data_IF_615817621737
#
_entry.id   IF_615817621737
#
_cell.length_a   1.000
_cell.length_b   1.000
_cell.length_c   1.000
_cell.angle_alpha   90.00
_cell.angle_beta   90.00
_cell.angle_gamma   90.00
#
_symmetry.space_group_name_H-M   'P 1'
#
loop_
_entity.id
_entity.type
_entity.pdbx_description
1 polymer ?
#
# COMPACT_ATOMS: atom_id res chain seq x y z
N UNK A 1 -4.14 -2.59 -12.28
CA UNK A 1 -4.01 -3.47 -12.18
C UNK A 1 -3.52 -5.12 -12.07
N UNK A 2 -4.04 -6.08 -11.17
CA UNK A 2 -3.36 -7.45 -10.84
C UNK A 2 -2.88 -7.01 -9.01
N UNK A 3 -3.24 -5.57 -9.08
CA UNK A 3 -2.90 -5.39 -7.12
C UNK A 3 -4.17 -5.17 -6.76
N UNK A 4 -4.50 -4.75 -5.38
CA UNK A 4 -5.38 -4.70 -4.33
C UNK A 4 -6.51 -4.02 -4.48
N UNK A 5 -6.48 -2.91 -5.11
CA UNK A 5 -7.18 -2.13 -5.89
C UNK A 5 -7.97 -2.93 -6.72
N UNK A 6 -7.35 -3.10 -7.59
CA UNK A 6 -8.35 -3.33 -9.28
C UNK A 6 -9.02 -4.84 -9.10
N UNK A 7 -8.58 -5.45 -7.96
CA UNK A 7 -8.99 -6.87 -7.52
C UNK A 7 -9.73 -6.93 -6.48
N UNK A 8 -10.43 -5.72 -5.81
CA UNK A 8 -10.95 -5.75 -4.28
C UNK A 8 -12.89 -6.13 -4.49
N UNK A 9 -13.52 -6.93 -3.61
CA UNK A 9 -14.88 -7.45 -3.40
C UNK A 9 -15.01 -6.49 -2.26
N UNK A 10 -16.24 -6.47 -2.22
CA UNK A 10 -16.84 -5.70 -0.66
C UNK A 10 -18.38 -5.71 -0.70
N UNK A 11 -18.26 -6.30 0.55
CA UNK A 11 -20.04 -6.66 0.75
C UNK A 11 -20.57 -5.79 2.72
N UNK A 12 -21.96 -5.07 2.87
CA UNK A 12 -22.44 -4.79 4.04
C UNK A 12 -23.32 -6.07 4.72
N UNK A 13 -22.80 -6.41 5.67
CA UNK A 13 -23.29 -7.64 6.13
C UNK A 13 -24.88 -7.28 6.74
N UNK A 14 -25.90 -8.03 5.75
CA UNK A 14 -27.26 -7.28 6.73
C UNK A 14 -27.52 -7.78 8.28
N UNK A 15 -27.00 -9.21 8.61
CA UNK A 15 -27.26 -9.83 9.73
C UNK A 15 -26.14 -10.39 10.52
N UNK A 16 -25.79 -10.26 11.65
CA UNK A 16 -24.52 -10.88 12.02
C UNK A 16 -24.56 -12.22 11.95
N UNK A 17 -23.19 -12.59 11.39
CA UNK A 17 -22.68 -13.55 11.41
C UNK A 17 -21.15 -14.07 11.56
N UNK A 18 -20.73 -15.61 11.47
CA UNK A 18 -19.63 -15.67 11.51
C UNK A 18 -18.69 -16.55 10.31
N UNK A 19 -17.86 -15.92 9.80
CA UNK A 19 -17.57 -16.14 8.60
C UNK A 19 -15.72 -17.17 8.65
N UNK A 20 -15.45 -18.14 7.62
CA UNK A 20 -14.69 -18.36 7.25
C UNK A 20 -13.91 -18.17 6.06
N UNK A 21 -12.45 -18.19 5.94
CA UNK A 21 -11.90 -17.86 4.74
C UNK A 21 -10.95 -19.45 4.56
N UNK A 22 -11.24 -20.01 3.15
CA UNK A 22 -10.62 -20.92 2.71
C UNK A 22 -10.70 -21.39 1.04
N UNK A 23 -9.02 -21.77 1.15
CA UNK A 23 -8.49 -21.77 -0.27
C UNK A 23 -8.75 -23.44 -0.96
N UNK A 24 -9.60 -23.33 -2.46
CA UNK A 24 -9.88 -24.61 -3.12
C UNK A 24 -9.02 -24.55 -4.04
N UNK A 25 -8.29 -25.86 -4.02
CA UNK A 25 -7.17 -26.09 -4.87
C UNK A 25 -8.02 -27.01 -6.50
N UNK A 26 -7.45 -26.98 -7.66
CA UNK A 26 -8.05 -27.79 -8.95
C UNK A 26 -8.03 -28.76 -8.96
N UNK A 27 -8.06 -30.01 -7.58
CA UNK A 27 -8.69 -30.96 -7.50
C UNK A 27 -9.83 -30.83 -6.42
N UNK A 28 -10.29 -29.79 -5.75
CA UNK A 28 -11.43 -29.46 -5.37
C UNK A 28 -11.21 -29.78 -3.25
N UNK A 29 -9.87 -29.70 -3.48
CA UNK A 29 -9.88 -29.98 -1.75
C UNK A 29 -9.92 -28.50 -1.61
N UNK A 30 -10.32 -28.95 -0.02
CA UNK A 30 -10.38 -27.19 0.53
C UNK A 30 -9.68 -27.40 1.63
N UNK A 31 -8.88 -25.97 1.84
CA UNK A 31 -7.63 -25.65 2.88
C UNK A 31 -8.57 -24.43 3.79
N UNK A 32 -8.79 -24.47 5.04
CA UNK A 32 -9.14 -23.61 6.03
C UNK A 32 -7.81 -22.53 6.29
N UNK A 33 -7.56 -21.58 5.17
CA UNK A 33 -6.90 -20.26 5.37
C UNK A 33 -7.16 -19.90 7.19
N UNK A 34 -8.49 -19.41 7.35
CA UNK A 34 -8.86 -19.34 8.71
C UNK A 34 -10.19 -19.48 9.40
N UNK A 35 -10.80 -19.40 10.36
CA UNK A 35 -12.19 -19.90 10.97
C UNK A 35 -12.21 -18.99 11.78
N UNK A 36 -13.91 -18.72 12.25
CA UNK A 36 -14.11 -18.27 13.77
C UNK A 36 -14.09 -16.51 13.55
N UNK A 37 -13.96 -15.45 12.37
CA UNK A 37 -14.02 -14.75 12.04
C UNK A 37 -15.79 -13.79 12.20
N UNK A 38 -16.02 -13.57 13.29
CA UNK A 38 -17.40 -12.85 13.97
C UNK A 38 -17.61 -11.43 12.97
N UNK A 39 -18.60 -11.26 12.53
CA UNK A 39 -19.22 -10.36 11.70
C UNK A 39 -20.38 -9.36 12.33
N UNK A 40 -20.54 -8.13 12.32
CA UNK A 40 -21.73 -7.81 13.01
C UNK A 40 -22.36 -7.29 11.97
N UNK A 41 -23.81 -7.22 11.73
CA UNK A 41 -25.05 -6.53 11.04
C UNK A 41 -24.45 -5.13 10.48
N UNK A 42 -24.59 -4.74 9.16
CA UNK A 42 -24.00 -3.54 9.06
C UNK A 42 -22.08 -3.60 8.85
N UNK A 43 -21.46 -4.68 9.31
CA UNK A 43 -20.21 -4.39 9.11
C UNK A 43 -20.07 -4.26 7.96
N UNK A 44 -19.05 -4.07 7.26
CA UNK A 44 -18.16 -4.35 5.81
C UNK A 44 -17.17 -4.81 5.76
N UNK A 45 -17.38 -6.05 4.88
CA UNK A 45 -15.84 -6.78 4.86
C UNK A 45 -15.44 -6.61 3.41
N UNK A 46 -14.46 -6.55 3.06
CA UNK A 46 -13.44 -7.06 1.91
C UNK A 46 -13.25 -7.96 1.75
N UNK A 47 -12.52 -8.57 0.84
CA UNK A 47 -11.59 -9.40 0.29
C UNK A 47 -10.90 -8.73 -1.14
N UNK A 48 -9.57 -9.14 -1.20
CA UNK A 48 -8.81 -8.84 -2.51
C UNK A 48 -7.54 -9.68 -2.50
N UNK A 49 -6.72 -9.44 -3.35
CA UNK A 49 -5.46 -9.99 -4.02
C UNK A 49 -4.87 -9.37 -4.97
N UNK A 50 -3.38 -9.38 -4.39
CA UNK A 50 -2.10 -8.79 -5.13
C UNK A 50 -1.73 -10.36 -6.17
N UNK A 51 -1.57 -9.59 -7.23
CA UNK A 51 -0.88 -10.94 -8.51
C UNK A 51 0.41 -10.78 -8.17
N UNK A 52 1.08 -11.74 -7.78
CA UNK A 52 2.39 -12.15 -7.85
C UNK A 52 3.11 -11.36 -9.05
N UNK A 53 2.36 -12.14 -10.09
CA UNK A 53 3.06 -12.19 -11.71
C UNK A 53 2.46 -10.48 -11.66
N UNK A 54 1.57 -10.38 -11.45
CA UNK A 54 1.64 -8.93 -11.86
C UNK A 54 2.72 -8.13 -11.45
N UNK A 55 2.43 -8.17 -9.96
CA UNK A 55 3.48 -7.44 -9.20
C UNK A 55 4.81 -7.55 -9.87
N UNK A 56 5.20 -8.57 -10.25
CA UNK A 56 7.11 -9.04 -10.50
C UNK A 56 6.86 -8.51 -11.93
N UNK A 57 6.15 -8.72 -13.02
CA UNK A 57 5.88 -8.12 -14.42
C UNK A 57 6.18 -6.47 -14.21
N UNK A 58 5.41 -5.57 -13.06
CA UNK A 58 5.33 -4.35 -13.23
C UNK A 58 6.75 -3.74 -12.44
N UNK A 59 7.74 -4.34 -11.24
CA UNK A 59 8.64 -4.23 -10.84
C UNK A 59 9.66 -4.00 -11.81
N UNK A 60 9.38 -4.97 -12.50
CA UNK A 60 10.69 -5.42 -13.52
C UNK A 60 10.72 -4.36 -14.85
N UNK A 61 9.56 -3.77 -15.54
CA UNK A 61 9.08 -2.77 -16.25
C UNK A 61 9.98 -1.48 -15.32
N UNK A 62 9.36 -1.33 -14.08
CA UNK A 62 10.02 0.14 -13.56
C UNK A 62 11.48 -0.09 -12.97
N UNK A 63 11.57 -1.10 -12.59
CA UNK A 63 12.97 -1.29 -13.05
C UNK A 63 13.93 -1.01 -14.05
N UNK A 64 13.64 -1.56 -15.01
CA UNK A 64 13.90 -1.34 -16.53
C UNK A 64 13.64 0.51 -17.33
N UNK A 65 12.50 0.97 -16.67
CA UNK A 65 11.98 2.07 -16.90
C UNK A 65 13.03 3.39 -16.63
N UNK A 66 13.53 3.26 -15.10
CA UNK A 66 14.14 4.04 -14.03
C UNK A 66 15.69 3.59 -14.85
N UNK A 67 16.44 2.69 -15.02
CA UNK A 67 17.60 2.66 -15.57
C UNK A 67 17.73 3.18 -16.66
N UNK A 68 16.67 2.91 -17.98
CA UNK A 68 16.43 3.84 -19.35
C UNK A 68 16.22 5.62 -19.28
N UNK A 69 15.92 5.66 -18.42
CA UNK A 69 15.58 7.03 -18.26
C UNK A 69 16.79 7.92 -16.90
N UNK A 70 17.57 6.97 -16.51
CA UNK A 70 18.87 7.34 -15.50
C UNK A 70 18.05 7.94 -14.44
N UNK A 71 17.07 7.52 -13.48
CA UNK A 71 16.50 7.75 -12.44
C UNK A 71 16.65 6.79 -11.52
N UNK A 72 17.19 7.52 -10.26
CA UNK A 72 17.03 6.76 -9.19
C UNK A 72 15.22 5.76 -9.04
N UNK A 73 15.62 4.32 -8.96
CA UNK A 73 14.55 3.67 -7.89
C UNK A 73 14.28 3.52 -6.60
N UNK A 74 13.56 3.93 -6.93
CA UNK A 74 13.08 3.65 -4.79
C UNK A 74 11.76 3.21 -4.87
N UNK A 75 11.72 2.24 -3.61
CA UNK A 75 10.44 1.44 -3.49
C UNK A 75 9.74 1.99 -2.19
N UNK A 76 8.59 2.59 -2.02
CA UNK A 76 7.97 3.45 -0.61
C UNK A 76 7.41 2.21 -0.44
N UNK A 77 7.20 1.66 1.00
CA UNK A 77 6.06 0.84 1.81
C UNK A 77 6.00 1.10 2.97
N UNK A 78 4.86 -0.02 3.61
CA UNK A 78 4.79 0.59 5.37
C UNK A 78 5.36 -1.29 5.98
N UNK A 79 6.64 -1.34 5.93
CA UNK A 79 6.51 -3.02 5.88
C UNK A 79 6.49 -3.25 7.95
N UNK A 80 6.84 -2.13 8.53
CA UNK A 80 6.78 -2.42 9.81
C UNK A 80 5.06 -1.97 10.59
N UNK A 81 3.97 -1.38 9.62
CA UNK A 81 2.62 -1.85 9.90
C UNK A 81 1.95 -2.99 9.21
N UNK A 82 2.08 -2.86 7.80
CA UNK A 82 1.75 -4.20 7.00
C UNK A 82 2.93 -5.35 7.19
N UNK A 83 2.69 -5.86 8.57
CA UNK A 83 3.78 -6.72 8.75
C UNK A 83 3.38 -8.13 7.88
N UNK A 84 2.75 -8.54 6.90
CA UNK A 84 2.41 -9.88 5.81
C UNK A 84 2.65 -9.47 4.44
N UNK A 85 1.74 -8.26 3.88
CA UNK A 85 1.92 -8.07 2.82
C UNK A 85 3.07 -7.38 1.97
N UNK A 86 3.65 -6.71 3.33
CA UNK A 86 4.63 -5.39 2.76
C UNK A 86 6.01 -6.50 2.33
N UNK A 87 6.15 -6.66 3.50
CA UNK A 87 7.50 -7.55 3.44
C UNK A 87 7.48 -8.87 2.14
N UNK A 88 6.46 -9.20 1.90
CA UNK A 88 6.32 -10.06 0.70
C UNK A 88 6.89 -9.05 -0.70
N UNK A 89 6.46 -8.06 -0.35
CA UNK A 89 6.07 -7.09 -2.06
C UNK A 89 7.64 -6.83 -1.82
N UNK A 90 7.97 -6.22 -0.50
CA UNK A 90 9.50 -5.85 -0.89
C UNK A 90 10.59 -6.94 -1.32
N UNK A 91 10.32 -8.20 -0.74
CA UNK A 91 11.21 -9.54 -0.86
C UNK A 91 11.12 -9.26 -2.55
N UNK A 92 9.85 -9.36 -3.14
CA UNK A 92 10.02 -9.62 -4.87
C UNK A 92 10.67 -8.28 -5.73
N UNK A 93 10.79 -7.00 -4.74
CA UNK A 93 11.35 -5.88 -5.29
C UNK A 93 13.16 -6.49 -5.61
N UNK A 94 13.57 -6.66 -4.12
CA UNK A 94 14.84 -7.59 -3.91
C UNK A 94 15.22 -8.19 -5.32
N UNK A 95 14.14 -9.62 -5.58
CA UNK A 95 14.75 -10.52 -6.17
C UNK A 95 14.55 -10.18 -7.65
N UNK A 96 13.49 -8.99 -7.93
CA UNK A 96 13.45 -8.69 -9.40
C UNK A 96 14.88 -7.76 -9.05
N UNK A 97 15.37 -6.61 -8.82
CA UNK A 97 16.08 -5.95 -9.05
C UNK A 97 17.75 -6.66 -8.80
N UNK A 98 17.78 -7.89 -8.41
CA UNK A 98 18.80 -8.77 -8.32
C UNK A 98 19.24 -9.87 -9.17
N UNK A 99 17.71 -9.80 -10.12
CA UNK A 99 17.26 -11.17 -10.97
C UNK A 99 18.11 -12.38 -10.89
N UNK A 100 19.68 -11.72 -12.07
CA UNK A 100 20.58 -12.77 -12.15
C UNK A 100 21.29 -13.25 -10.93
N UNK A 101 21.57 -12.37 -10.09
CA UNK A 101 21.93 -12.82 -8.62
C UNK A 101 21.25 -14.17 -8.27
N UNK A 102 19.92 -14.02 -8.27
CA UNK A 102 19.15 -15.11 -7.79
C UNK A 102 18.91 -16.60 -8.36
N UNK A 103 18.69 -16.00 -9.64
CA UNK A 103 19.02 -16.46 -10.79
C UNK A 103 20.34 -17.82 -10.63
N UNK A 104 21.36 -17.24 -10.43
CA UNK A 104 22.88 -17.68 -10.49
C UNK A 104 22.89 -18.22 -9.14
N UNK A 105 23.03 -17.70 -7.92
CA UNK A 105 22.71 -18.40 -6.64
C UNK A 105 21.82 -18.74 -5.78
N UNK A 106 20.42 -19.34 -6.50
CA UNK A 106 19.58 -19.28 -5.39
C UNK A 106 19.87 -20.51 -4.62
N UNK A 107 19.94 -21.28 -5.32
CA UNK A 107 20.65 -22.98 -4.22
C UNK A 107 21.19 -22.65 -3.00
N UNK A 108 22.01 -21.54 -3.25
CA UNK A 108 23.25 -21.59 -2.09
C UNK A 108 22.68 -20.16 -0.88
N UNK A 109 21.33 -19.62 -1.60
CA UNK A 109 20.99 -18.50 -0.66
C UNK A 109 19.68 -19.21 -0.08
N UNK A 110 19.09 -20.20 -0.62
CA UNK A 110 18.34 -21.42 0.61
C UNK A 110 18.91 -21.74 1.39
N UNK A 111 19.86 -22.69 1.01
CA UNK A 111 20.95 -23.59 1.99
C UNK A 111 21.32 -22.33 3.07
N UNK A 112 21.50 -21.38 3.25
CA UNK A 112 21.80 -20.21 3.88
C UNK A 112 20.66 -19.66 4.82
N UNK A 113 19.84 -20.09 4.31
CA UNK A 113 18.43 -19.51 4.46
C UNK A 113 17.90 -18.00 4.13
N UNK A 114 18.47 -17.39 3.30
CA UNK A 114 18.70 -15.81 3.19
C UNK A 114 17.09 -15.93 3.53
N UNK A 115 16.44 -14.56 3.93
CA UNK A 115 15.11 -13.70 3.57
C UNK A 115 15.27 -12.19 3.51
N UNK A 116 14.96 -12.34 2.13
CA UNK A 116 14.93 -10.64 1.70
C UNK A 116 13.75 -10.37 1.82
N UNK A 117 12.57 -10.85 2.31
CA UNK A 117 11.52 -10.30 2.83
C UNK A 117 11.78 -9.19 4.07
N UNK A 118 12.96 -9.95 4.99
CA UNK A 118 13.81 -8.57 5.59
C UNK A 118 14.75 -7.98 5.06
N UNK A 119 14.86 -7.76 4.06
CA UNK A 119 15.60 -7.03 3.39
C UNK A 119 17.08 -7.69 2.66
N UNK A 120 17.39 -7.24 1.64
CA UNK A 120 18.65 -7.34 1.13
C UNK A 120 20.18 -7.18 2.16
N UNK A 121 19.54 -6.82 3.39
CA UNK A 121 20.85 -6.29 4.29
C UNK A 121 20.94 -8.12 4.87
N UNK A 122 19.54 -8.73 4.67
CA UNK A 122 19.83 -9.99 5.34
C UNK A 122 20.72 -11.31 4.84
N UNK A 123 20.86 -10.79 3.33
CA UNK A 123 21.49 -11.53 2.66
C UNK A 123 23.23 -11.00 2.62
N UNK A 124 23.47 -10.07 2.85
CA UNK A 124 24.66 -9.24 2.95
C UNK A 124 25.41 -10.04 4.33
N UNK A 125 24.61 -9.95 5.33
CA UNK A 125 24.70 -10.67 6.32
C UNK A 125 25.34 -11.96 6.47
N UNK A 126 24.48 -13.04 5.60
CA UNK A 126 24.64 -13.98 5.28
C UNK A 126 25.92 -14.71 5.14
N UNK A 127 26.78 -13.48 4.05
CA UNK A 127 27.60 -14.14 2.87
C UNK A 127 28.79 -14.42 4.38
N UNK A 128 29.10 -13.65 5.31
CA UNK A 128 30.10 -14.19 6.03
C UNK A 128 30.26 -15.65 6.53
N UNK A 129 29.04 -16.15 6.67
CA UNK A 129 28.95 -17.41 6.68
C UNK A 129 29.47 -18.87 5.61
N UNK A 130 29.99 -18.18 4.46
CA UNK A 130 30.42 -18.68 3.21
C UNK A 130 32.00 -18.95 3.06
N UNK A 131 32.32 -19.69 2.67
CA UNK A 131 34.02 -19.65 1.95
C UNK A 131 34.33 -18.85 1.23
N UNK A 132 35.42 -18.55 1.60
CA UNK A 132 35.80 -17.14 1.11
C UNK A 132 35.74 -16.80 -0.72
N UNK A 133 36.11 -17.97 -1.66
CA UNK A 133 36.28 -17.99 -2.40
C UNK A 133 34.36 -17.86 -3.44
N UNK A 134 33.76 -18.46 -2.44
CA UNK A 134 32.39 -18.43 -2.84
C UNK A 134 31.62 -17.06 -2.28
N UNK A 135 32.41 -16.50 -1.49
CA UNK A 135 31.57 -15.02 -0.68
C UNK A 135 31.84 -14.39 -1.87
N UNK A 136 33.31 -14.35 -2.31
CA UNK A 136 34.21 -13.16 -3.39
C UNK A 136 33.47 -13.17 -4.60
N UNK A 137 33.16 -14.66 -5.20
CA UNK A 137 32.25 -14.97 -6.38
C UNK A 137 30.65 -13.96 -6.25
N UNK A 138 30.11 -14.47 -5.25
CA UNK A 138 28.57 -13.85 -4.94
C UNK A 138 28.65 -12.07 -5.02
N UNK A 139 29.67 -11.74 -4.29
CA UNK A 139 30.03 -10.23 -3.94
C UNK A 139 30.31 -9.60 -5.57
N UNK A 140 31.19 -10.71 -6.20
CA UNK A 140 31.32 -9.93 -7.66
C UNK A 140 29.99 -9.98 -8.33
N UNK A 141 29.31 -10.73 -7.90
CA UNK A 141 27.90 -10.52 -8.81
C UNK A 141 27.01 -9.76 -8.45
N UNK A 142 27.02 -9.24 -7.00
CA UNK A 142 26.01 -7.98 -6.34
C UNK A 142 26.63 -6.84 -7.04
N UNK A 143 28.11 -6.82 -7.36
CA UNK A 143 28.38 -5.42 -8.09
C UNK A 143 27.88 -5.17 -9.87
N UNK A 144 28.07 -6.17 -10.05
CA UNK A 144 27.53 -6.83 -11.34
C UNK A 144 25.68 -6.64 -11.34
N UNK A 145 24.78 -6.70 -10.35
CA UNK A 145 23.83 -6.55 -10.01
C UNK A 145 23.20 -5.01 -10.26
N UNK A 146 24.03 -4.01 -8.90
CA UNK A 146 24.54 -2.59 -8.96
C UNK A 146 24.46 -2.25 -10.77
N UNK A 147 25.75 -2.48 -11.06
CA UNK A 147 26.44 -1.64 -12.25
C UNK A 147 24.95 -2.24 -13.64
N UNK A 148 24.04 -2.73 -13.96
CA UNK A 148 23.38 -3.54 -14.24
C UNK A 148 21.76 -2.81 -14.27
N UNK A 149 21.68 -2.72 -13.39
CA UNK A 149 20.42 -1.97 -12.40
C UNK A 149 20.23 -0.33 -12.57
N UNK A 150 19.27 0.14 -12.74
CA UNK A 150 19.33 1.57 -11.95
C UNK A 150 19.86 1.94 -10.80
N UNK A 151 20.42 3.05 -10.57
CA UNK A 151 20.88 3.55 -9.25
C UNK A 151 19.71 3.42 -8.63
N UNK A 152 19.87 3.13 -7.36
CA UNK A 152 18.88 2.77 -6.08
C UNK A 152 18.84 4.28 -5.37
N UNK A 153 18.12 4.63 -4.63
CA UNK A 153 17.57 5.42 -3.39
C UNK A 153 18.46 4.76 -2.61
N UNK A 154 19.75 6.15 -1.69
CA UNK A 154 19.63 5.90 -0.58
C UNK A 154 19.28 5.87 0.67
N UNK A 155 19.46 5.28 1.66
CA UNK A 155 19.32 5.70 3.27
C UNK A 155 20.42 6.09 3.57
N UNK A 156 21.84 5.86 3.51
CA UNK A 156 22.70 6.41 4.11
C UNK A 156 23.94 5.85 2.83
N UNK A 157 23.99 6.77 2.21
CA UNK A 157 25.08 7.20 0.69
C UNK A 157 26.79 6.52 1.48
N UNK A 158 27.31 7.12 2.45
CA UNK A 158 28.47 7.25 3.09
C UNK A 158 28.84 5.50 3.35
N UNK A 159 27.53 4.99 4.01
CA UNK A 159 27.80 3.53 4.47
C UNK A 159 26.92 2.12 3.15
N UNK A 160 27.29 2.99 2.56
CA UNK A 160 26.21 2.31 0.98
C UNK A 160 25.13 1.48 1.42
N UNK A 161 23.89 1.79 2.49
CA UNK A 161 22.99 1.89 2.63
C UNK A 161 21.66 1.98 1.92
N UNK A 162 21.37 0.99 0.89
CA UNK A 162 20.50 1.41 -0.02
C UNK A 162 18.67 1.48 0.73
N UNK A 163 18.29 1.81 -0.27
CA UNK A 163 16.61 1.57 -0.04
C UNK A 163 16.04 -0.11 0.05
N UNK A 164 16.87 -0.83 -0.47
CA UNK A 164 16.61 -1.98 -0.76
C UNK A 164 16.72 -2.75 0.32
N UNK A 165 18.22 -2.41 1.59
CA UNK A 165 18.61 -2.97 2.69
C UNK A 165 17.43 -3.28 3.53
N UNK A 166 17.07 -2.78 4.09
CA UNK A 166 16.14 -2.99 5.15
C UNK A 166 14.41 -1.82 5.12
N UNK A 167 13.54 -3.29 4.90
CA UNK A 167 11.87 -2.94 4.68
C UNK A 167 11.25 -1.55 5.37
N UNK A 168 11.79 -1.56 6.97
CA UNK A 168 11.54 -0.77 7.60
C UNK A 168 12.04 0.70 7.17
N UNK A 169 13.35 1.07 6.55
CA UNK A 169 13.92 1.74 6.74
C UNK A 169 13.60 3.24 5.64
N UNK A 170 12.83 3.12 4.41
CA UNK A 170 12.04 4.08 4.15
C UNK A 170 10.62 3.48 4.18
N UNK A 171 9.80 4.62 4.95
CA UNK A 171 8.11 3.94 5.39
C UNK A 171 7.29 4.95 4.45
N UNK A 172 6.55 4.77 3.45
CA UNK A 172 5.62 5.68 2.64
C UNK A 172 5.38 7.16 3.09
N UNK A 173 4.49 6.87 4.01
CA UNK A 173 4.19 7.91 4.92
C UNK A 173 5.06 9.24 5.56
N UNK A 174 5.89 8.57 5.69
CA UNK A 174 7.36 9.65 5.49
C UNK A 174 8.60 10.32 4.51
N UNK A 175 8.86 9.22 3.97
CA UNK A 175 9.28 9.05 2.94
C UNK A 175 9.09 9.97 1.34
N UNK A 176 7.69 9.62 1.13
CA UNK A 176 7.13 10.30 0.04
C UNK A 176 7.21 11.71 -0.06
N UNK A 177 6.08 12.14 1.70
CA UNK A 177 6.40 13.81 1.73
C UNK A 177 8.23 14.48 1.85
N UNK A 178 9.16 13.79 2.42
CA UNK A 178 10.67 13.84 2.38
C UNK A 178 10.91 14.36 1.27
N UNK A 179 10.59 13.22 -0.20
CA UNK A 179 10.91 13.04 -1.31
C UNK A 179 10.29 14.73 -1.76
N UNK A 180 9.26 14.98 -1.86
CA UNK A 180 8.04 15.40 -2.50
C UNK A 180 8.41 16.75 -2.76
N UNK A 181 8.54 17.23 -0.69
CA UNK A 181 9.57 18.56 -0.47
C UNK A 181 10.91 19.10 -1.02
N UNK A 182 11.87 17.92 -0.81
CA UNK A 182 12.90 18.02 -1.32
C UNK A 182 12.97 18.38 -2.99
N UNK A 183 12.36 18.85 -3.94
CA UNK A 183 12.07 18.58 -5.13
C UNK A 183 11.81 17.26 -6.39
N UNK A 184 11.46 16.30 -5.36
CA UNK A 184 10.98 14.84 -6.20
C UNK A 184 12.04 14.40 -6.21
N UNK A 185 13.38 14.73 -5.27
CA UNK A 185 14.77 13.95 -5.59
C UNK A 185 14.50 12.82 -4.36
N UNK A 186 15.50 11.89 -4.28
CA UNK A 186 16.23 11.49 -2.94
C UNK A 186 17.38 11.23 -3.62
N UNK A 187 18.30 10.77 -2.50
CA UNK A 187 19.76 10.89 -2.66
C UNK A 187 20.42 9.41 -3.35
N UNK A 188 21.12 9.63 -4.27
CA UNK A 188 22.19 9.04 -5.00
C UNK A 188 23.43 8.36 -4.22
N UNK A 189 23.66 7.25 -4.75
CA UNK A 189 25.25 6.47 -4.05
C UNK A 189 26.34 7.63 -3.82
N UNK A 190 26.49 8.91 -4.94
CA UNK A 190 27.38 9.78 -4.67
C UNK A 190 26.81 11.00 -3.34
N UNK A 191 25.73 10.63 -2.53
CA UNK A 191 25.17 11.31 -1.88
C UNK A 191 25.11 13.04 -2.35
N UNK A 192 24.10 12.81 -3.55
CA UNK A 192 23.83 14.05 -4.25
C UNK A 192 22.00 13.87 -4.45
N UNK A 193 21.19 14.92 -4.10
CA UNK A 193 19.86 14.92 -5.03
C UNK A 193 19.76 14.15 -6.49
N UNK A 194 19.45 13.33 -6.59
CA UNK A 194 18.69 13.05 -8.00
C UNK A 194 17.19 12.66 -8.01
N UNK A 195 16.52 12.91 -9.63
CA UNK A 195 15.36 12.44 -9.41
C UNK A 195 14.75 11.08 -9.26
N UNK A 196 14.02 10.63 -9.00
CA UNK A 196 13.19 9.51 -8.63
C UNK A 196 12.17 8.80 -9.31
N UNK A 197 12.27 7.41 -9.52
CA UNK A 197 10.86 6.96 -9.63
C UNK A 197 10.54 6.35 -8.52
N UNK A 198 9.60 6.83 -7.73
CA UNK A 198 8.41 6.58 -6.39
C UNK A 198 8.29 5.02 -6.76
N UNK A 199 8.14 4.30 -6.62
CA UNK A 199 7.23 2.54 -7.04
C UNK A 199 6.52 2.58 -5.50
N UNK A 200 5.54 2.60 -5.43
CA UNK A 200 4.23 2.16 -4.80
C UNK A 200 3.55 1.32 -5.83
N UNK A 201 3.63 -0.16 -5.56
CA UNK A 201 3.14 -1.11 -6.68
C UNK A 201 1.44 -0.72 -6.17
N UNK A 202 0.57 -0.77 -5.26
CA UNK A 202 -0.86 -0.58 -5.08
C UNK A 202 -1.18 0.63 -4.94
N UNK A 203 -2.06 0.73 -6.20
CA UNK A 203 -3.02 1.49 -7.09
C UNK A 203 -3.98 2.68 -6.09
N UNK A 204 -4.38 1.58 -4.80
CA UNK A 204 -5.29 2.70 -3.90
C UNK A 204 -4.84 3.85 -3.39
N UNK A 205 -3.77 3.99 -2.99
CA UNK A 205 -2.93 5.57 -2.43
C UNK A 205 -2.24 6.14 -3.27
N UNK A 206 -1.44 5.46 -4.12
CA UNK A 206 -0.32 5.72 -5.24
C UNK A 206 -0.38 7.12 -6.00
N UNK A 207 -1.48 6.97 -6.29
CA UNK A 207 -2.51 8.16 -7.13
C UNK A 207 -2.52 9.60 -6.07
N UNK A 208 -2.58 9.60 -4.61
CA UNK A 208 -2.69 10.79 -4.13
C UNK A 208 -1.31 11.51 -4.49
N UNK A 209 -0.18 11.07 -4.02
CA UNK A 209 1.19 11.08 -4.09
C UNK A 209 1.47 11.87 -5.85
N UNK A 210 0.92 10.82 -6.82
CA UNK A 210 1.30 11.10 -7.95
C UNK A 210 0.39 12.93 -8.31
N UNK A 211 -0.85 13.14 -7.88
CA UNK A 211 -1.42 14.70 -8.02
C UNK A 211 -0.26 15.43 -7.51
N UNK A 212 -0.15 15.38 -6.05
CA UNK A 212 0.90 16.66 -5.76
C UNK A 212 1.94 16.29 -6.26
N UNK A 213 2.44 15.67 -6.99
CA UNK A 213 3.89 15.83 -7.53
C UNK A 213 3.84 16.67 -8.61
N UNK A 214 2.42 16.25 -9.47
CA UNK A 214 1.88 16.74 -10.85
C UNK A 214 1.54 18.66 -10.94
N UNK A 215 1.19 18.77 -9.44
CA UNK A 215 0.99 19.71 -8.84
C UNK A 215 1.80 20.64 -8.45
N UNK A 216 2.73 20.09 -7.73
CA UNK A 216 4.20 20.67 -7.61
C UNK A 216 4.92 21.45 -8.56
N UNK A 217 4.58 20.19 -9.91
CA UNK A 217 5.52 20.79 -10.94
C UNK A 217 5.04 21.78 -12.08
N UNK A 218 3.47 21.81 -11.94
CA UNK A 218 2.91 22.96 -12.28
C UNK A 218 2.57 24.14 -12.20
N UNK A 219 3.07 24.23 -10.57
CA UNK A 219 2.70 25.28 -9.83
C UNK A 219 4.11 25.56 -8.94
N UNK A 220 4.98 24.95 -8.85
CA UNK A 220 6.45 25.42 -7.62
C UNK A 220 5.94 24.84 -7.16
N UNK A 221 7.06 25.12 -5.62
CA UNK A 221 6.85 24.66 -4.02
C UNK A 221 5.84 25.00 -3.48
N UNK A 222 5.34 24.83 -2.75
CA UNK A 222 4.26 25.04 -1.35
C UNK A 222 5.22 26.51 -0.68
N UNK A 223 4.44 27.30 -0.68
CA UNK A 223 4.46 28.70 0.07
C UNK A 223 4.33 28.57 2.11
N UNK A 224 4.96 27.81 2.43
CA UNK A 224 4.36 28.19 3.81
C UNK A 224 3.99 29.22 4.46
N UNK A 225 4.11 30.27 3.99
CA UNK A 225 3.62 31.62 4.53
C UNK A 225 2.67 32.31 4.18
N UNK A 226 1.95 31.79 3.00
CA UNK A 226 0.46 31.87 2.31
C UNK A 226 -0.57 30.67 2.26
N UNK A 227 0.15 30.01 1.91
CA UNK A 227 -0.76 28.39 1.86
C UNK A 227 -1.31 28.18 3.10
N UNK A 228 -2.50 27.62 2.71
CA UNK A 228 -3.88 27.17 3.56
C UNK A 228 -3.77 25.98 4.29
N UNK A 229 -4.63 25.01 4.93
CA UNK A 229 -4.39 23.85 5.68
C UNK A 229 -5.71 22.88 5.52
N UNK A 230 -4.98 21.73 5.48
CA UNK A 230 -5.80 20.52 5.19
C UNK A 230 -5.63 19.73 6.61
N UNK A 231 -6.78 19.76 7.18
CA UNK A 231 -6.83 18.68 8.21
C UNK A 231 -7.55 17.76 8.40
N UNK A 232 -7.41 16.69 8.70
CA UNK A 232 -8.02 15.27 8.66
C UNK A 232 -8.54 14.87 9.88
N UNK A 233 -9.78 13.69 9.26
CA UNK A 233 -10.67 13.04 10.42
C UNK A 233 -10.86 11.81 9.65
N UNK A 234 -9.85 11.10 10.49
CA UNK A 234 -9.29 9.66 9.91
C UNK A 234 -10.65 8.38 10.98
N UNK A 235 -10.99 7.51 9.97
CA UNK A 235 -11.56 6.39 10.27
C UNK A 235 -10.77 5.29 11.20
N UNK A 236 -10.30 5.21 12.31
CA UNK A 236 -9.80 4.12 12.58
C UNK A 236 -9.98 3.44 14.06
N UNK A 237 -11.42 3.65 14.46
CA UNK A 237 -11.63 2.84 15.48
C UNK A 237 -11.63 1.35 15.57
N UNK A 238 -11.45 0.75 16.44
CA UNK A 238 -11.29 -0.76 16.03
C UNK A 238 -10.96 -1.50 14.88
N UNK A 239 -9.64 -1.03 14.98
CA UNK A 239 -9.00 -1.88 13.79
C UNK A 239 -9.75 -1.78 12.37
N UNK A 240 -10.20 -0.59 12.18
CA UNK A 240 -10.83 -0.40 10.89
C UNK A 240 -9.97 -0.50 9.77
N UNK A 241 -10.61 -1.38 8.58
CA UNK A 241 -9.90 -1.36 6.89
C UNK A 241 -8.66 -2.15 7.25
N UNK A 242 -7.56 -2.21 6.51
CA UNK A 242 -6.08 -2.80 6.41
C UNK A 242 -5.46 -2.64 7.68
N UNK A 243 -5.22 -2.09 9.03
CA UNK A 243 -4.78 -1.88 10.37
C UNK A 243 -5.33 -3.64 10.94
N UNK A 244 -6.43 -3.82 10.65
CA UNK A 244 -7.32 -4.77 11.15
C UNK A 244 -6.77 -6.48 10.34
N UNK A 245 -6.11 -5.92 9.19
CA UNK A 245 -5.97 -7.40 8.06
C UNK A 245 -4.93 -8.55 8.59
N UNK A 246 -3.97 -8.06 8.91
CA UNK A 246 -2.68 -9.00 9.75
C UNK A 246 -2.83 -10.07 9.76
N UNK A 247 -4.11 -10.95 10.71
CA UNK A 247 -4.17 -11.74 10.84
C UNK A 247 -5.90 -12.71 9.77
N UNK A 248 -5.59 -11.42 8.64
CA UNK A 248 -6.50 -12.31 7.39
C UNK A 248 -5.86 -11.71 6.67
N UNK A 249 -4.19 -12.19 6.61
CA UNK A 249 -3.42 -11.80 5.15
C UNK A 249 -2.66 -13.14 4.81
N UNK A 250 -2.89 -13.82 3.72
CA UNK A 250 -2.02 -14.72 3.19
C UNK A 250 -1.25 -14.90 1.95
N UNK A 251 -0.42 -15.08 2.20
CA UNK A 251 0.97 -15.97 1.12
C UNK A 251 -0.23 -17.29 0.23
N UNK A 252 -0.35 -17.23 -0.70
CA UNK A 252 -1.34 -18.48 -1.34
C UNK A 252 -0.41 -19.28 -1.51
N UNK A 253 -0.22 -20.83 -1.17
CA UNK A 253 0.65 -21.67 -1.29
C UNK A 253 0.66 -22.67 -3.04
N UNK A 254 -0.68 -22.18 -3.35
CA UNK A 254 -1.14 -23.39 -4.83
C UNK A 254 -2.09 -22.77 -5.59
N UNK A 255 -2.54 -22.64 -6.91
CA UNK A 255 -3.71 -21.99 -7.64
C UNK A 255 -4.51 -22.41 -7.36
N UNK A 256 -5.86 -21.81 -7.32
CA UNK A 256 -7.23 -21.88 -7.16
C UNK A 256 -8.62 -21.36 -6.59
N UNK A 257 -8.62 -21.28 -6.31
CA UNK A 257 -9.87 -19.96 -5.69
C UNK A 257 -10.06 -19.77 -3.74
N UNK A 258 -9.68 -18.52 -3.75
CA UNK A 258 -10.03 -18.30 -2.20
C UNK A 258 -11.41 -17.76 -2.18
N UNK A 259 -12.38 -18.32 -1.03
CA UNK A 259 -13.65 -18.13 -0.97
C UNK A 259 -13.66 -17.55 0.96
N UNK A 260 -14.53 -16.27 0.98
CA UNK A 260 -14.93 -16.51 1.56
C UNK A 260 -16.60 -16.91 2.11
N UNK A 261 -16.70 -17.85 2.97
CA UNK A 261 -17.94 -18.41 3.41
C UNK A 261 -18.73 -18.35 4.74
N UNK A 262 -19.60 -17.53 4.76
CA UNK A 262 -20.53 -17.78 6.11
C UNK A 262 -21.21 -18.92 6.89
N UNK A 263 -21.53 -18.51 8.05
CA UNK A 263 -21.43 -19.93 8.44
C UNK A 263 -22.80 -20.84 7.99
N UNK A 264 -23.99 -20.23 7.03
CA UNK A 264 -25.32 -20.97 6.13
C UNK A 264 -24.10 -21.83 4.97
N UNK A 265 -23.28 -21.82 4.66
CA UNK A 265 -22.39 -22.05 3.41
C UNK A 265 -22.82 -21.23 2.42
N UNK A 266 -23.25 -19.70 2.59
CA UNK A 266 -22.76 -18.76 1.47
C UNK A 266 -21.94 -18.24 1.05
N UNK A 267 -21.32 -18.31 -0.08
CA UNK A 267 -20.35 -17.64 -0.28
C UNK A 267 -20.48 -15.96 -0.82
N UNK A 268 -19.75 -15.29 0.55
CA UNK A 268 -19.82 -14.04 0.03
C UNK A 268 -19.06 -12.86 -0.92
N UNK A 269 -17.85 -13.60 -1.29
CA UNK A 269 -16.75 -13.03 -2.27
C UNK A 269 -15.86 -14.40 -2.52
N UNK A 270 -15.51 -14.63 -3.56
CA UNK A 270 -14.20 -15.32 -4.16
C UNK A 270 -13.04 -14.63 -5.05
N UNK A 271 -12.00 -15.20 -5.04
CA UNK A 271 -11.04 -14.67 -6.04
C UNK A 271 -10.37 -15.91 -7.01
N UNK A 272 -10.06 -15.88 -7.59
CA UNK A 272 -9.15 -16.66 -8.54
C UNK A 272 -7.91 -16.52 -7.98
N UNK A 273 -6.51 -17.48 -7.72
CA UNK A 273 -5.66 -16.56 -6.98
C UNK A 273 -4.20 -18.13 -7.56
N UNK A 274 -3.38 -17.42 -7.56
CA UNK A 274 -1.77 -18.58 -8.14
C UNK A 274 -1.01 -18.59 -7.11
N UNK A 275 0.29 -19.39 -7.35
CA UNK A 275 0.86 -19.46 -6.59
C UNK A 275 1.60 -18.26 -6.12
N UNK A 276 2.03 -17.44 -4.59
CA UNK A 276 2.47 -16.79 -4.47
C UNK A 276 2.03 -15.57 -4.35
N UNK A 277 0.51 -15.40 -4.68
CA UNK A 277 -0.23 -14.25 -4.57
C UNK A 277 -0.49 -13.97 -3.02
N UNK A 278 -0.80 -12.42 -2.83
CA UNK A 278 -1.54 -11.92 -1.48
C UNK A 278 -3.01 -11.92 -1.57
N UNK A 279 -3.31 -12.40 -0.35
CA UNK A 279 -4.59 -12.66 -0.15
C UNK A 279 -4.90 -11.85 0.99
N UNK A 280 -5.88 -10.57 1.06
CA UNK A 280 -6.04 -10.14 2.00
C UNK A 280 -7.99 -9.62 2.42
N UNK A 281 -8.28 -9.69 3.84
CA UNK A 281 -9.52 -9.55 3.96
C UNK A 281 -9.89 -8.26 5.17
N UNK A 282 -10.37 -7.35 4.71
CA UNK A 282 -10.30 -6.11 5.89
C UNK A 282 -12.07 -6.05 6.21
N UNK A 283 -12.04 -5.55 7.45
CA UNK A 283 -13.03 -5.10 7.67
C UNK A 283 -13.34 -3.81 8.57
N UNK A 284 -14.39 -3.30 8.65
CA UNK A 284 -14.93 -1.71 9.49
C UNK A 284 -16.70 -2.01 9.85
N UNK A 285 -16.41 -1.59 11.35
CA UNK A 285 -17.81 -2.16 12.04
C UNK A 285 -18.57 -0.78 11.66
N UNK A 286 -19.83 -0.82 11.55
CA UNK A 286 -20.93 0.06 11.46
C UNK A 286 -21.05 1.39 12.67
N UNK A 287 -20.65 1.06 13.52
CA UNK A 287 -20.65 1.98 14.70
C UNK A 287 -18.92 3.23 14.43
N UNK A 288 -17.97 2.42 13.99
CA UNK A 288 -16.98 3.26 13.65
C UNK A 288 -17.32 4.26 12.36
N UNK A 289 -18.19 3.80 11.61
CA UNK A 289 -18.42 4.77 10.53
C UNK A 289 -18.97 5.70 10.73
N UNK A 290 -20.70 5.50 11.67
CA UNK A 290 -21.04 6.50 12.45
C UNK A 290 -20.68 7.80 13.36
N UNK A 291 -19.91 7.12 13.61
CA UNK A 291 -18.82 8.26 14.84
C UNK A 291 -17.95 8.66 14.16
N UNK A 292 -17.19 8.34 13.09
CA UNK A 292 -16.73 8.84 11.70
C UNK A 292 -17.33 10.00 11.25
N UNK A 293 -18.57 10.09 10.29
CA UNK A 293 -19.56 10.75 10.16
C UNK A 293 -19.62 12.03 11.12
N UNK A 294 -19.93 11.59 11.98
CA UNK A 294 -20.57 12.67 12.86
C UNK A 294 -19.40 13.44 13.60
N UNK A 295 -18.20 13.15 13.32
CA UNK A 295 -16.82 13.62 13.98
C UNK A 295 -16.74 14.87 12.41
N UNK A 296 -17.05 14.24 11.25
CA UNK A 296 -16.86 15.55 10.21
C UNK A 296 -17.44 15.96 10.17
N UNK A 297 -18.91 16.04 10.48
CA UNK A 297 -20.12 17.42 10.61
C UNK A 297 -19.93 18.36 11.66
N UNK A 298 -19.24 17.73 13.07
CA UNK A 298 -18.48 18.22 13.78
C UNK A 298 -17.45 19.01 13.45
N UNK A 299 -16.59 18.60 12.79
CA UNK A 299 -15.22 19.68 12.70
C UNK A 299 -15.51 20.46 11.09
N UNK A 300 -16.36 20.10 10.40
CA UNK A 300 -16.99 20.87 9.42
C UNK A 300 -17.65 22.69 9.81
N UNK A 301 -18.71 22.16 10.79
CA UNK A 301 -18.93 23.10 11.78
C UNK A 301 -18.45 23.85 12.46
N UNK A 302 -17.42 23.70 13.25
CA UNK A 302 -16.39 24.10 14.04
C UNK A 302 -15.92 25.41 13.06
N UNK A 303 -14.93 24.88 12.34
CA UNK A 303 -14.10 25.38 11.15
C UNK A 303 -15.01 26.26 10.34
N UNK A 304 -16.14 25.93 9.35
CA UNK A 304 -16.51 26.31 8.31
C UNK A 304 -15.91 26.18 7.17
N UNK A 305 -15.13 25.40 7.24
CA UNK A 305 -14.36 24.78 5.69
C UNK A 305 -15.00 23.29 5.19
N UNK A 306 -15.12 23.51 3.83
CA UNK A 306 -15.85 21.93 3.20
C UNK A 306 -14.82 20.99 3.87
N UNK A 307 -15.63 19.90 4.53
CA UNK A 307 -14.98 18.87 4.77
C UNK A 307 -15.47 17.52 3.63
N UNK A 308 -14.95 16.85 2.89
CA UNK A 308 -14.37 16.05 1.80
C UNK A 308 -14.21 14.59 2.08
N UNK A 309 -14.88 14.02 1.61
CA UNK A 309 -14.96 12.32 1.63
C UNK A 309 -14.09 12.23 0.56
N UNK A 310 -13.10 11.55 0.86
CA UNK A 310 -11.94 10.56 -0.31
C UNK A 310 -12.46 9.43 -0.33
N UNK A 311 -13.40 8.84 -0.95
CA UNK A 311 -13.86 7.83 -1.51
C UNK A 311 -13.95 7.91 -2.69
N UNK A 312 -13.26 6.47 -3.50
CA UNK A 312 -13.45 6.27 -4.88
C UNK A 312 -14.77 5.05 -5.26
N UNK A 313 -16.17 5.92 -6.23
CA UNK A 313 -16.54 4.68 -6.36
C UNK A 313 -16.67 3.98 -7.10
N UNK A 314 -15.54 3.63 -7.69
CA UNK A 314 -15.14 2.89 -8.41
C UNK A 314 -13.71 1.32 -7.38
N UNK A 315 -13.74 1.66 -5.92
CA UNK A 315 -13.32 0.97 -5.35
C UNK A 315 -14.62 0.38 -4.72
N UNK A 316 -14.88 -0.97 -4.62
CA UNK A 316 -15.83 -1.74 -4.17
C UNK A 316 -15.99 -1.42 -2.84
N UNK A 317 -15.22 -1.09 -1.70
CA UNK A 317 -15.02 -1.23 -0.46
C UNK A 317 -15.49 0.23 0.09
N UNK A 318 -14.82 1.54 -0.69
CA UNK A 318 -15.64 2.73 -0.87
C UNK A 318 -16.81 2.83 -1.01
N UNK A 319 -17.35 1.89 -2.07
CA UNK A 319 -18.22 2.63 -2.65
C UNK A 319 -19.81 1.85 -1.23
N UNK A 320 -19.21 1.18 -0.62
CA UNK A 320 -20.15 0.33 0.42
C UNK A 320 -19.94 1.64 1.88
N UNK A 321 -18.52 2.49 1.79
CA UNK A 321 -18.32 3.53 2.89
C UNK A 321 -19.29 4.45 2.30
N UNK A 322 -19.30 4.99 0.97
CA UNK A 322 -20.39 5.88 0.08
C UNK A 322 -21.29 6.19 0.59
N UNK A 323 -22.39 4.49 0.28
CA UNK A 323 -24.08 4.30 0.86
C UNK A 323 -23.64 4.70 2.55
N UNK A 324 -23.09 4.27 2.98
CA UNK A 324 -22.64 4.09 4.66
C UNK A 324 -23.08 6.01 5.10
N UNK A 325 -21.59 6.98 4.50
CA UNK A 325 -21.87 8.40 4.38
C UNK A 325 -23.15 8.72 3.77
N UNK A 326 -23.67 8.30 2.88
CA UNK A 326 -25.02 9.45 2.29
C UNK A 326 -26.11 8.76 2.83
N UNK A 327 -26.04 7.43 3.87
CA UNK A 327 -27.10 6.96 4.88
C UNK A 327 -27.25 8.39 6.07
N UNK A 328 -26.04 8.45 6.07
CA UNK A 328 -26.11 9.19 8.28
C UNK A 328 -25.27 10.38 8.21
N UNK A 329 -24.75 11.18 6.99
CA UNK A 329 -24.68 12.80 6.44
C UNK A 329 -26.03 13.13 7.15
N UNK A 330 -27.52 13.00 6.70
CA UNK A 330 -28.47 13.56 6.51
C UNK A 330 -29.20 13.72 8.37
N UNK A 331 -29.12 12.82 8.84
CA UNK A 331 -28.98 12.85 10.09
C UNK A 331 -28.56 13.47 11.14
N UNK A 332 -27.85 14.72 10.35
CA UNK A 332 -26.69 15.47 11.32
C UNK A 332 -27.60 17.00 11.08
N UNK A 333 -27.02 18.11 11.45
CA UNK A 333 -27.45 19.51 10.97
C UNK A 333 -26.25 20.17 10.13
N UNK A 334 -26.81 19.65 8.38
CA UNK A 334 -25.60 20.12 7.69
C UNK A 334 -26.21 21.43 6.94
N UNK A 335 -26.82 21.99 7.65
CA UNK A 335 -27.04 23.38 6.81
C UNK A 335 -25.90 24.34 6.74
N UNK A 336 -25.92 25.45 5.72
CA UNK A 336 -24.38 26.00 5.36
C UNK A 336 -23.53 25.06 5.70
N UNK A 337 -23.06 23.71 5.49
CA UNK A 337 -21.83 22.85 5.38
C UNK A 337 -21.89 22.58 4.49
N UNK A 338 -20.38 22.03 3.74
CA UNK A 338 -20.43 21.27 2.46
C UNK A 338 -19.33 20.08 2.45
N UNK A 339 -19.87 19.07 1.95
CA UNK A 339 -19.37 17.83 2.32
C UNK A 339 -19.67 16.99 0.97
N UNK A 340 -18.66 17.10 -0.02
CA UNK A 340 -18.09 16.64 -1.69
C UNK A 340 -17.92 15.37 -1.01
N UNK A 341 -18.27 13.92 -1.91
CA UNK A 341 -17.01 13.03 -1.66
C UNK A 341 -17.08 12.89 -3.46
N UNK A 342 -15.40 12.97 -3.29
CA UNK A 342 -14.65 12.79 -4.44
C UNK A 342 -13.42 11.74 -4.38
N UNK A 343 -13.20 10.95 -5.68
CA UNK A 343 -12.13 10.12 -5.04
C UNK A 343 -10.81 10.81 -4.74
N UNK A 344 -9.49 9.89 -4.41
CA UNK A 344 -8.81 10.27 -3.24
C UNK A 344 -8.04 11.28 -4.78
N UNK A 345 -7.96 11.25 -5.38
CA UNK A 345 -6.96 11.78 -6.42
C UNK A 345 -8.10 13.60 -6.86
N UNK A 346 -9.03 13.08 -6.91
CA UNK A 346 -10.15 14.57 -7.17
C UNK A 346 -9.78 15.21 -5.63
N UNK A 347 -10.05 14.31 -5.15
CA UNK A 347 -10.29 14.92 -3.43
C UNK A 347 -8.71 15.90 -3.15
N UNK A 348 -7.67 15.46 -3.67
CA UNK A 348 -5.99 15.95 -3.56
C UNK A 348 -6.32 17.27 -4.22
N UNK A 349 -6.59 16.80 -5.67
CA UNK A 349 -6.89 18.00 -6.62
C UNK A 349 -7.58 19.29 -6.04
N UNK A 350 -9.03 18.86 -5.54
CA UNK A 350 -9.47 19.85 -4.90
C UNK A 350 -9.10 20.50 -3.64
N UNK A 351 -8.00 19.97 -2.98
CA UNK A 351 -7.75 20.25 -1.70
C UNK A 351 -6.28 20.87 -2.02
N UNK A 352 -5.73 20.61 -3.07
CA UNK A 352 -3.99 21.40 -3.11
C UNK A 352 -4.80 22.76 -4.02
N UNK A 353 -5.89 23.10 -5.19
CA UNK A 353 -6.50 23.91 -5.56
C UNK A 353 -6.31 25.53 -4.21
N UNK A 354 -7.47 24.98 -3.76
CA UNK A 354 -7.29 25.38 -1.81
C UNK A 354 -6.14 25.87 -1.74
N UNK A 355 -5.12 24.95 -0.87
CA UNK A 355 -4.24 25.15 -0.25
C UNK A 355 -3.31 26.22 -0.73
N UNK A 356 -3.26 26.90 -1.97
CA UNK A 356 -2.50 27.49 -2.85
C UNK A 356 -2.82 28.53 -2.92
N UNK A 357 -4.39 28.64 -2.68
CA UNK A 357 -5.45 30.01 -2.71
C UNK A 357 -5.29 30.60 -1.17
N UNK A 358 -4.39 29.45 -0.30
CA UNK A 358 -4.36 30.21 1.34
C UNK A 358 -6.33 29.94 1.98
N UNK A 359 -6.67 28.66 1.24
CA UNK A 359 -7.94 28.23 1.81
C UNK A 359 -7.49 26.66 2.43
N UNK A 360 -8.50 26.59 3.57
CA UNK A 360 -8.50 25.66 3.91
C UNK A 360 -9.02 24.30 4.18
N UNK A 361 -9.24 23.04 3.99
CA UNK A 361 -9.71 21.91 3.25
C UNK A 361 -9.82 20.79 4.89
N UNK A 362 -11.17 20.70 4.79
CA UNK A 362 -10.73 18.87 5.90
C UNK A 362 -11.25 17.71 5.19
N UNK A 363 -9.82 17.12 4.88
CA UNK A 363 -10.03 15.62 4.85
C UNK A 363 -10.57 14.61 5.65
N UNK A 364 -11.58 13.62 5.01
CA UNK A 364 -12.27 12.83 5.83
C UNK A 364 -12.08 11.11 5.29
N UNK A 365 -10.65 10.64 5.51
CA UNK A 365 -10.56 9.47 4.81
C UNK A 365 -10.38 8.14 6.03
N UNK A 366 -10.33 7.24 5.26
CA UNK A 366 -10.17 5.89 5.66
C UNK A 366 -8.75 6.23 7.08
N UNK A 367 -8.53 4.74 7.51
CA UNK A 367 -7.70 4.96 8.10
C UNK A 367 -5.87 4.97 7.46
N UNK A 368 -5.72 4.54 6.28
CA UNK A 368 -4.54 4.57 5.46
C UNK A 368 -4.90 6.27 4.82
#
# INVERSE_FOLDING_TARGET
AGDFRHQEQSVTLQAATSVRIEHVDGAGQVTCLKEGIDLLAGEILDGTCMSKKALVSFLKAQVADARDRGLLFSLHMKATMMKVSDPIIFGHAVRVYFEDLFAKHGATFEALGVDVNNGFGDLLGRLAELPEAQRAEIEADIQAGFASGPDLAMVDSDRGITNLHVPSDVIIDASMPAMIRTSGCMWNPEGRLQETKAVIPDSSYAGVYAEVMDFCKAHGAFDPTTMGSVSNVGLMAQKAEEYGSHDKTFEITAAGTVRVVDSEGQVLMSHDVEAGDIWRACQVKDAPVQDWVKLAVSRARATGCPAVFWLDRNRAHDAQLIAKVERYLPQHDTEGLEFPILSPVEATRFSLQRIAEGKDTVSVTGNV
#
